data_IF_166031649386
#
_entry.id   IF_166031649386
#
_cell.length_a   1.000
_cell.length_b   1.000
_cell.length_c   1.000
_cell.angle_alpha   90.00
_cell.angle_beta   90.00
_cell.angle_gamma   90.00
#
_symmetry.space_group_name_H-M   'P 1'
#
loop_
_entity.id
_entity.type
_entity.pdbx_description
1 polymer ?
#
# COMPACT_ATOMS: atom_id res chain seq x y z
N UNK A 1 -21.83 -7.39 -24.15
CA UNK A 1 -20.11 -7.30 -23.93
C UNK A 1 -20.04 -7.84 -22.45
N UNK A 2 -19.56 -8.96 -21.76
CA UNK A 2 -19.52 -9.89 -20.23
C UNK A 2 -18.75 -8.26 -19.46
N UNK A 3 -19.00 -8.12 -18.27
CA UNK A 3 -18.30 -7.44 -17.59
C UNK A 3 -17.69 -8.08 -17.06
N UNK A 4 -16.47 -7.88 -17.11
CA UNK A 4 -14.80 -8.65 -16.87
C UNK A 4 -14.57 -7.46 -15.73
N UNK A 5 -14.85 -8.50 -14.60
CA UNK A 5 -14.50 -7.55 -13.26
C UNK A 5 -13.17 -7.42 -13.32
N UNK A 6 -12.52 -6.15 -13.74
CA UNK A 6 -10.84 -6.15 -13.77
C UNK A 6 -10.59 -5.65 -12.01
N UNK A 7 -11.01 -6.06 -11.70
CA UNK A 7 -10.50 -5.89 -9.71
C UNK A 7 -11.68 -6.68 -8.91
N UNK A 8 -10.87 -8.01 -8.15
CA UNK A 8 -12.11 -8.74 -7.20
C UNK A 8 -10.97 -8.61 -5.92
N UNK A 9 -12.88 -8.20 -4.92
CA UNK A 9 -12.59 -8.14 -3.74
C UNK A 9 -12.85 -9.05 -2.54
N UNK A 10 -12.58 -9.71 -1.65
CA UNK A 10 -12.84 -10.64 -0.78
C UNK A 10 -12.21 -10.39 0.84
N UNK A 11 -13.51 -10.36 1.60
CA UNK A 11 -13.07 -10.44 2.77
C UNK A 11 -12.52 -11.87 3.38
N UNK A 12 -11.29 -12.72 3.49
CA UNK A 12 -10.62 -13.17 3.98
C UNK A 12 -10.34 -13.34 5.60
N UNK A 13 -11.09 -14.08 6.30
CA UNK A 13 -10.67 -13.60 7.94
C UNK A 13 -11.06 -12.06 7.92
N UNK A 14 -9.87 -11.47 8.69
CA UNK A 14 -10.11 -10.24 8.98
C UNK A 14 -8.61 -9.22 8.01
N UNK A 15 -8.45 -9.99 6.83
CA UNK A 15 -8.03 -9.69 4.95
C UNK A 15 -9.17 -8.79 4.24
N UNK A 16 -9.16 -8.10 4.08
CA UNK A 16 -9.86 -7.93 2.74
C UNK A 16 -8.08 -7.77 1.68
N UNK A 17 -8.79 -8.78 0.79
CA UNK A 17 -7.83 -9.12 -0.46
C UNK A 17 -8.40 -8.39 -1.62
N UNK A 18 -7.88 -7.65 -2.16
CA UNK A 18 -8.08 -7.20 -3.49
C UNK A 18 -6.95 -7.73 -4.46
N UNK A 19 -7.60 -8.15 -5.11
CA UNK A 19 -7.07 -8.99 -6.82
C UNK A 19 -7.05 -8.21 -7.61
N UNK A 20 -5.94 -7.41 -8.29
CA UNK A 20 -6.03 -7.47 -9.54
C UNK A 20 -6.26 -7.74 -10.77
N UNK A 21 -7.35 -8.02 -11.95
CA UNK A 21 -8.00 -9.20 -12.29
C UNK A 21 -7.83 -8.93 -13.79
N UNK A 22 -6.78 -8.51 -14.51
CA UNK A 22 -6.62 -8.99 -15.85
C UNK A 22 -5.65 -9.24 -16.35
N UNK A 23 -5.35 -10.54 -16.34
CA UNK A 23 -3.81 -11.06 -15.98
C UNK A 23 -3.61 -11.20 -17.58
N UNK A 24 -4.55 -11.38 -18.90
CA UNK A 24 -3.95 -11.13 -19.90
C UNK A 24 -3.46 -10.23 -20.09
N UNK A 25 -3.10 -9.07 -19.49
CA UNK A 25 -2.37 -7.53 -19.66
C UNK A 25 -1.15 -7.47 -18.61
N UNK A 26 -0.92 -8.39 -17.57
CA UNK A 26 -0.11 -8.68 -16.91
C UNK A 26 -0.50 -7.47 -15.47
N UNK A 27 -1.86 -7.93 -15.64
CA UNK A 27 -2.70 -6.87 -14.29
C UNK A 27 -2.67 -5.06 -14.64
N UNK A 28 -1.96 -4.33 -15.63
CA UNK A 28 -2.07 -3.27 -15.85
C UNK A 28 -3.66 -2.66 -15.72
N UNK A 29 -3.01 -1.51 -15.11
CA UNK A 29 -4.44 -0.51 -14.90
C UNK A 29 -4.95 0.41 -16.19
N UNK A 30 -6.15 0.35 -16.35
CA UNK A 30 -6.71 0.98 -17.26
C UNK A 30 -7.61 2.27 -16.05
N UNK A 31 -8.62 2.67 -16.78
CA UNK A 31 -9.05 3.79 -16.02
C UNK A 31 -10.11 3.14 -15.12
N UNK A 32 -10.96 2.39 -15.61
CA UNK A 32 -12.08 1.67 -14.61
C UNK A 32 -11.74 0.88 -13.36
N UNK A 33 -10.53 0.07 -13.66
CA UNK A 33 -9.55 -0.61 -12.84
C UNK A 33 -9.15 0.43 -12.16
N UNK A 34 -8.62 1.79 -11.78
CA UNK A 34 -8.01 2.67 -10.80
C UNK A 34 -9.13 3.21 -10.13
N UNK A 35 -10.33 3.44 -10.61
CA UNK A 35 -11.82 4.06 -9.96
C UNK A 35 -12.37 2.43 -9.46
N UNK A 36 -12.28 1.50 -9.66
CA UNK A 36 -12.67 0.25 -9.11
C UNK A 36 -11.44 -0.32 -7.27
N UNK A 37 -10.12 0.11 -7.95
CA UNK A 37 -9.26 0.20 -6.82
C UNK A 37 -9.60 0.66 -6.10
N UNK A 38 -9.63 2.20 -5.78
CA UNK A 38 -10.04 3.30 -5.20
C UNK A 38 -11.09 2.71 -4.22
N UNK A 39 -12.53 2.89 -4.62
CA UNK A 39 -13.31 2.39 -4.33
C UNK A 39 -13.38 1.29 -3.03
N UNK A 40 -12.88 0.13 -3.76
CA UNK A 40 -12.53 -1.14 -3.00
C UNK A 40 -11.71 -1.03 -1.33
N UNK A 41 -10.88 0.00 -1.76
CA UNK A 41 -9.87 0.15 -0.73
C UNK A 41 -10.81 1.26 0.22
N UNK A 42 -11.84 1.97 0.15
CA UNK A 42 -12.85 3.10 0.93
C UNK A 42 -13.55 1.86 1.69
N UNK A 43 -14.21 1.10 0.77
CA UNK A 43 -15.16 0.12 1.37
C UNK A 43 -14.25 -0.73 2.44
N UNK A 44 -13.02 -1.25 1.96
CA UNK A 44 -12.56 -2.10 3.41
C UNK A 44 -12.03 -1.41 4.77
N UNK A 45 -11.46 0.15 3.96
CA UNK A 45 -11.36 1.10 4.90
C UNK A 45 -12.42 1.26 5.89
N UNK A 46 -14.12 1.24 5.64
CA UNK A 46 -14.82 1.22 6.35
C UNK A 46 -15.67 0.03 7.06
N UNK A 47 -15.17 -0.51 6.51
CA UNK A 47 -15.55 -2.22 7.41
C UNK A 47 -14.40 -2.89 8.85
N UNK A 48 -15.94 -2.41 9.70
CA UNK A 48 -14.89 -2.91 10.59
C UNK A 48 -14.38 -4.28 11.12
N UNK A 49 -15.07 -5.31 10.04
CA UNK A 49 -14.64 -7.12 10.19
C UNK A 49 -12.96 -6.96 9.53
N UNK A 50 -12.43 -5.60 8.38
CA UNK A 50 -11.33 -5.37 8.28
C UNK A 50 -10.15 -5.00 9.38
N UNK A 51 -9.23 -5.80 9.31
CA UNK A 51 -8.23 -5.07 10.26
C UNK A 51 -6.85 -4.74 9.63
N UNK A 52 -6.64 -5.28 8.08
CA UNK A 52 -5.84 -5.10 6.87
C UNK A 52 -6.13 -5.31 5.74
N UNK A 53 -5.66 -4.07 4.22
CA UNK A 53 -5.85 -4.32 3.44
C UNK A 53 -4.74 -5.49 2.60
N UNK A 54 -4.93 -6.03 1.73
CA UNK A 54 -3.68 -6.65 1.44
C UNK A 54 -4.31 -7.03 -0.43
N UNK A 55 -3.19 -6.00 -1.55
CA UNK A 55 -3.25 -6.19 -2.45
C UNK A 55 -2.23 -6.84 -3.34
N UNK A 56 -2.96 -7.93 -4.46
CA UNK A 56 -2.00 -8.76 -5.20
C UNK A 56 -2.75 -8.31 -6.66
N UNK A 57 -1.86 -9.40 -7.41
CA UNK A 57 -2.17 -9.46 -9.16
C UNK A 57 -2.70 -11.09 -9.06
N UNK A 58 -3.56 -11.21 -10.12
CA UNK A 58 -4.11 -12.25 -10.75
C UNK A 58 -3.13 -13.08 -11.33
N UNK A 59 -3.20 -14.05 -11.39
CA UNK A 59 -2.27 -15.08 -12.38
C UNK A 59 -0.38 -14.89 -11.96
N UNK A 60 0.22 -14.73 -13.45
CA UNK A 60 1.46 -14.74 -13.26
C UNK A 60 2.34 -13.32 -12.67
N UNK A 61 1.47 -11.99 -12.84
CA UNK A 61 2.26 -10.91 -12.45
C UNK A 61 1.39 -9.72 -11.40
N UNK A 62 1.82 -9.08 -10.74
CA UNK A 62 1.34 -8.23 -9.42
C UNK A 62 0.97 -7.47 -10.53
N UNK A 63 1.41 -6.38 -11.33
CA UNK A 63 0.98 -5.37 -12.11
C UNK A 63 2.00 -4.57 -13.06
N UNK A 64 1.73 -4.69 -14.61
CA UNK A 64 3.07 -4.29 -15.23
C UNK A 64 3.08 -2.89 -15.62
N UNK A 65 2.26 -2.02 -14.87
CA UNK A 65 2.14 -0.48 -14.79
C UNK A 65 0.67 0.01 -15.18
N UNK A 66 0.58 0.98 -15.83
CA UNK A 66 -0.50 1.48 -17.02
C UNK A 66 -0.75 0.83 -18.01
N UNK A 67 -1.91 0.88 -18.51
CA UNK A 67 -2.46 0.30 -19.39
C UNK A 67 -2.12 0.79 -21.20
N UNK A 68 -1.83 0.47 -22.15
CA UNK A 68 -1.01 1.20 -23.33
C UNK A 68 -2.20 2.25 -24.01
N UNK A 69 -3.49 2.05 -23.90
CA UNK A 69 -4.37 2.66 -24.35
C UNK A 69 -4.51 4.25 -23.40
N UNK A 70 -4.22 3.70 -22.19
CA UNK A 70 -4.08 5.07 -21.43
C UNK A 70 -2.92 6.06 -21.70
N UNK A 71 -1.57 5.30 -22.11
CA UNK A 71 -0.56 5.89 -22.68
C UNK A 71 -0.58 6.37 -24.10
N UNK A 72 -1.32 6.05 -24.87
CA UNK A 72 -1.77 6.73 -26.11
C UNK A 72 -2.17 8.25 -25.70
N UNK A 73 -3.89 7.73 -25.52
CA UNK A 73 -4.44 9.41 -24.83
C UNK A 73 -3.72 10.06 -24.49
N UNK A 74 -2.12 10.00 -23.61
CA UNK A 74 -1.60 11.12 -23.36
C UNK A 74 -0.54 11.47 -24.26
N UNK A 75 -0.10 10.68 -24.84
CA UNK A 75 0.87 10.89 -25.93
C UNK A 75 0.63 11.83 -27.79
N UNK A 76 -0.47 11.51 -27.70
CA UNK A 76 -1.60 11.87 -28.67
C UNK A 76 -1.04 13.74 -28.50
N UNK A 77 -1.05 13.93 -28.21
CA UNK A 77 -1.47 15.66 -27.37
C UNK A 77 -2.69 15.95 -27.46
N UNK A 78 -3.45 15.17 -26.65
CA UNK A 78 -4.72 15.15 -26.08
C UNK A 78 -4.24 15.87 -24.29
N UNK A 79 -3.86 16.88 -24.34
CA UNK A 79 -3.88 17.97 -23.21
C UNK A 79 -4.98 18.03 -23.21
N UNK A 80 -6.02 17.42 -22.73
CA UNK A 80 -6.85 17.84 -21.30
C UNK A 80 -5.78 18.92 -20.53
N UNK A 81 -5.73 20.18 -20.69
CA UNK A 81 -4.71 20.87 -20.19
C UNK A 81 -4.30 20.36 -18.54
N UNK A 82 -3.38 21.06 -17.95
CA UNK A 82 -2.54 20.79 -16.61
C UNK A 82 -3.96 21.00 -15.31
N UNK A 83 -5.75 20.68 -16.28
CA UNK A 83 -6.76 21.58 -15.92
C UNK A 83 -8.16 19.90 -15.89
N UNK A 84 -7.92 18.38 -16.92
CA UNK A 84 -8.96 17.61 -16.71
C UNK A 84 -8.52 16.37 -16.66
N UNK A 85 -8.51 14.95 -16.15
CA UNK A 85 -8.37 13.72 -16.85
C UNK A 85 -7.59 13.03 -15.87
N UNK A 86 -6.81 13.22 -15.17
CA UNK A 86 -7.11 12.44 -13.63
C UNK A 86 -7.32 13.28 -12.58
N UNK A 87 -8.77 14.48 -12.65
CA UNK A 87 -9.10 15.20 -11.21
C UNK A 87 -8.92 14.15 -10.31
N UNK A 88 -7.89 13.46 -9.53
CA UNK A 88 -7.87 12.74 -9.04
C UNK A 88 -8.55 13.25 -7.12
N UNK A 89 -9.51 12.31 -6.57
CA UNK A 89 -9.79 12.61 -5.40
C UNK A 89 -8.27 12.32 -4.18
N UNK A 90 -7.60 11.90 -5.24
CA UNK A 90 -6.30 11.16 -4.55
C UNK A 90 -4.81 12.43 -4.43
N UNK A 91 -5.03 13.22 -5.21
CA UNK A 91 -4.05 14.21 -5.39
C UNK A 91 -2.82 13.88 -6.28
N UNK A 92 -1.72 14.66 -6.22
CA UNK A 92 -0.41 14.99 -7.27
C UNK A 92 0.21 12.98 -7.80
N UNK A 93 0.21 11.96 -6.83
CA UNK A 93 0.58 11.39 -7.08
C UNK A 93 -0.71 9.62 -7.12
N UNK A 94 -0.44 9.19 -8.36
CA UNK A 94 -1.42 7.55 -8.04
C UNK A 94 -1.19 6.74 -6.96
N UNK A 95 -2.16 6.44 -6.37
CA UNK A 95 -2.49 5.49 -4.87
C UNK A 95 -1.75 6.35 -3.56
N UNK A 96 -1.06 7.29 -3.71
CA UNK A 96 -1.16 8.25 -2.12
C UNK A 96 -1.75 8.39 -1.56
N UNK A 97 -3.60 8.32 -1.74
CA UNK A 97 -4.81 8.16 -0.92
C UNK A 97 -4.28 6.89 -0.21
N UNK A 98 -3.22 5.62 -0.29
CA UNK A 98 -2.79 4.65 0.57
C UNK A 98 -2.11 4.83 1.93
N UNK A 99 -1.69 6.06 1.81
CA UNK A 99 -1.00 6.93 2.84
C UNK A 99 -1.48 7.09 3.86
N UNK A 100 -2.79 7.71 3.55
CA UNK A 100 -3.88 8.26 4.61
C UNK A 100 -5.27 7.15 4.80
N UNK A 101 -5.24 5.95 3.99
CA UNK A 101 -5.86 4.49 4.65
C UNK A 101 -5.96 4.16 5.90
N UNK A 102 -6.71 4.58 7.19
CA UNK A 102 -6.49 3.86 8.36
C UNK A 102 -5.78 2.87 8.71
N UNK A 103 -6.49 1.84 7.89
CA UNK A 103 -5.49 0.17 7.94
C UNK A 103 -4.24 0.47 7.47
N UNK A 104 -3.74 -0.62 7.63
CA UNK A 104 -2.49 -1.29 6.88
C UNK A 104 -2.91 -1.89 5.77
N UNK A 105 -2.18 -1.58 4.73
CA UNK A 105 -2.32 -1.90 3.48
C UNK A 105 -0.70 -2.63 2.84
N UNK A 106 -0.79 -3.57 2.07
CA UNK A 106 0.49 -4.64 2.42
C UNK A 106 0.11 -5.08 1.03
N UNK A 107 1.14 -4.53 0.04
CA UNK A 107 1.86 -5.36 -1.48
C UNK A 107 1.61 -6.72 -1.18
N UNK A 108 0.97 -7.72 -1.79
CA UNK A 108 1.95 -9.16 -1.66
C UNK A 108 2.02 -9.39 -3.23
N UNK A 109 3.44 -8.71 -3.70
CA UNK A 109 3.80 -9.19 -5.02
C UNK A 109 3.96 -10.44 -5.21
N UNK A 110 3.16 -11.18 -5.96
CA UNK A 110 3.20 -11.92 -6.58
C UNK A 110 4.16 -12.70 -7.94
N UNK A 111 4.33 -11.61 -8.24
CA UNK A 111 5.16 -11.54 -9.81
C UNK A 111 5.79 -10.47 -10.18
N UNK A 112 5.97 -10.10 -11.09
CA UNK A 112 6.54 -8.83 -11.59
C UNK A 112 5.64 -7.49 -11.64
N UNK A 113 5.93 -6.76 -10.80
CA UNK A 113 5.61 -5.11 -10.21
C UNK A 113 6.40 -4.20 -10.96
N UNK A 114 6.08 -3.49 -12.14
CA UNK A 114 6.84 -2.76 -13.09
C UNK A 114 6.21 -1.37 -13.22
N UNK A 115 6.57 0.09 -13.23
CA UNK A 115 6.16 1.03 -13.38
C UNK A 115 5.04 1.44 -12.39
N UNK A 116 3.92 1.48 -12.96
CA UNK A 116 2.75 1.86 -12.08
C UNK A 116 2.68 0.73 -11.26
N UNK A 117 2.24 -0.62 -11.33
CA UNK A 117 3.01 -1.67 -10.75
C UNK A 117 3.89 -1.24 -9.50
N UNK A 118 5.21 -0.55 -9.50
CA UNK A 118 6.00 -0.47 -8.76
C UNK A 118 5.74 0.23 -7.77
N UNK A 119 5.03 1.70 -8.40
CA UNK A 119 4.35 2.87 -7.70
C UNK A 119 3.33 2.26 -6.30
N UNK A 120 2.68 1.32 -7.00
CA UNK A 120 1.23 0.45 -6.08
C UNK A 120 2.15 -0.11 -5.15
N UNK A 121 3.45 -0.74 -4.87
CA UNK A 121 3.58 -1.42 -4.28
C UNK A 121 4.51 -0.91 -3.16
N UNK A 122 4.74 0.44 -3.57
CA UNK A 122 5.98 1.22 -2.98
C UNK A 122 4.90 2.32 -2.30
N UNK A 123 3.62 2.56 -2.79
CA UNK A 123 2.74 3.50 -2.20
C UNK A 123 1.73 2.20 -0.96
N UNK A 124 1.91 0.87 -1.20
CA UNK A 124 1.67 0.78 -0.05
C UNK A 124 2.45 0.48 1.59
N UNK A 125 1.81 0.23 2.86
CA UNK A 125 3.08 0.20 3.95
C UNK A 125 4.01 -0.67 4.10
N UNK A 126 3.64 -1.98 3.42
CA UNK A 126 4.89 -3.32 3.48
C UNK A 126 4.43 -3.90 2.42
N UNK A 127 4.88 -4.76 1.77
CA UNK A 127 5.78 -5.41 0.96
C UNK A 127 6.22 -7.13 1.18
N UNK A 128 5.27 -7.41 0.59
CA UNK A 128 5.49 -9.53 0.77
C UNK A 128 5.71 -9.58 -0.65
N UNK A 129 6.82 -10.16 -0.51
CA UNK A 129 7.27 -10.40 -2.32
C UNK A 129 7.36 -12.16 -2.52
N UNK A 130 6.50 -12.81 -3.36
CA UNK A 130 6.90 -14.22 -3.58
C UNK A 130 8.48 -14.42 -3.82
N UNK A 131 9.22 -15.68 -3.80
CA UNK A 131 10.59 -15.82 -3.87
C UNK A 131 10.94 -15.77 -5.55
N UNK A 132 10.53 -15.79 -6.61
CA UNK A 132 10.52 -15.91 -8.09
C UNK A 132 9.78 -14.32 -8.44
N UNK A 133 9.01 -13.21 -7.90
CA UNK A 133 8.89 -11.70 -7.88
C UNK A 133 9.79 -10.78 -8.35
N UNK A 134 9.69 -9.98 -8.53
CA UNK A 134 10.36 -8.65 -9.34
C UNK A 134 10.13 -7.62 -9.34
N UNK A 135 10.79 -6.30 -9.01
CA UNK A 135 10.68 -4.66 -9.33
C UNK A 135 11.39 -4.03 -10.68
N UNK A 136 10.58 -3.24 -10.93
CA UNK A 136 11.06 -2.30 -11.59
C UNK A 136 10.97 -0.80 -11.62
N UNK A 137 11.26 0.21 -11.98
CA UNK A 137 10.91 1.39 -12.33
C UNK A 137 10.31 1.47 -13.47
N UNK A 138 11.01 1.03 -14.38
CA UNK A 138 10.98 1.08 -16.01
C UNK A 138 10.75 2.56 -16.60
N UNK A 139 10.55 3.82 -15.74
CA UNK A 139 10.68 4.94 -15.95
C UNK A 139 11.94 5.62 -17.16
N UNK A 140 12.66 5.59 -16.32
CA UNK A 140 14.16 6.28 -17.00
C UNK A 140 14.55 5.57 -18.70
N UNK A 141 14.45 4.31 -18.91
CA UNK A 141 14.36 3.66 -20.33
C UNK A 141 13.17 4.11 -21.05
N UNK A 142 11.99 4.27 -20.83
CA UNK A 142 10.98 5.00 -21.53
C UNK A 142 11.31 6.77 -21.44
N UNK A 143 12.28 7.58 -21.38
CA UNK A 143 13.01 8.61 -21.10
C UNK A 143 11.85 9.38 -20.12
N UNK A 144 11.62 8.59 -18.80
CA UNK A 144 10.22 9.41 -18.22
C UNK A 144 11.17 9.57 -16.83
N UNK A 145 10.62 10.83 -16.07
CA UNK A 145 11.58 10.97 -14.81
C UNK A 145 11.33 10.15 -13.73
N UNK A 146 11.98 10.49 -12.34
CA UNK A 146 10.48 9.70 -11.36
C UNK A 146 9.59 10.46 -11.18
N UNK A 147 8.48 9.17 -11.20
CA UNK A 147 7.08 9.78 -11.35
C UNK A 147 6.17 9.33 -10.03
N UNK A 148 5.38 10.04 -9.43
CA UNK A 148 4.38 9.83 -8.69
C UNK A 148 5.21 9.79 -7.40
N UNK A 149 6.04 10.48 -7.28
CA UNK A 149 6.40 10.65 -5.72
C UNK A 149 7.79 9.73 -5.92
N UNK A 150 8.44 9.23 -6.55
CA UNK A 150 9.46 8.26 -5.94
C UNK A 150 10.64 8.86 -6.03
N UNK A 151 10.90 9.52 -6.46
CA UNK A 151 12.10 11.12 -6.13
C UNK A 151 11.96 11.65 -4.57
N UNK A 152 10.58 11.03 -3.52
CA UNK A 152 10.55 11.48 -2.25
C UNK A 152 10.75 10.71 -1.21
N UNK A 153 10.22 9.30 -2.27
CA UNK A 153 9.92 8.09 -1.40
C UNK A 153 10.67 6.95 -0.81
N UNK A 154 11.61 6.78 -2.22
CA UNK A 154 12.87 5.98 -2.30
C UNK A 154 13.66 6.42 -1.97
N UNK A 155 14.79 7.20 -1.94
CA UNK A 155 15.77 7.76 -0.94
C UNK A 155 15.36 7.66 0.90
N UNK A 156 14.64 8.05 0.93
CA UNK A 156 13.68 8.15 2.53
C UNK A 156 13.70 6.08 3.19
N UNK A 157 12.99 5.47 2.16
CA UNK A 157 13.08 4.22 2.38
C UNK A 157 14.65 3.14 2.00
N UNK A 158 15.33 3.36 0.99
CA UNK A 158 16.41 2.54 0.45
C UNK A 158 17.85 3.89 0.54
N UNK A 159 17.70 4.70 1.01
CA UNK A 159 19.19 6.01 1.20
C UNK A 159 19.20 6.23 -0.85
N UNK A 160 19.93 7.39 -0.86
CA UNK A 160 19.89 8.34 -1.73
C UNK A 160 20.42 7.13 -2.58
N UNK A 161 21.34 6.65 -2.92
CA UNK A 161 22.58 6.27 -3.95
C UNK A 161 21.88 5.07 -4.24
N UNK A 162 21.40 3.85 -3.52
CA UNK A 162 20.57 3.04 -3.70
C UNK A 162 19.30 3.55 -4.63
N UNK A 163 18.22 4.53 -4.48
CA UNK A 163 17.57 5.26 -5.01
C UNK A 163 17.91 5.79 -6.51
N UNK A 164 18.96 6.21 -6.63
CA UNK A 164 19.59 6.66 -7.46
C UNK A 164 19.69 5.39 -9.12
N UNK A 165 20.60 4.62 -8.52
CA UNK A 165 20.60 3.07 -9.17
C UNK A 165 19.71 2.97 -9.67
N UNK A 166 18.49 2.44 -9.09
CA UNK A 166 17.63 1.84 -9.44
C UNK A 166 16.25 2.67 -10.32
N UNK A 167 16.62 4.64 -10.08
CA UNK A 167 15.73 5.35 -10.77
C UNK A 167 16.59 4.87 -12.44
N UNK A 168 17.88 5.37 -12.23
CA UNK A 168 18.72 5.80 -13.17
C UNK A 168 18.75 4.24 -14.02
N UNK A 169 18.77 3.21 -13.58
CA UNK A 169 18.92 1.60 -14.54
C UNK A 169 18.02 1.33 -14.93
N UNK A 170 16.93 1.16 -14.04
CA UNK A 170 15.40 0.51 -14.34
C UNK A 170 15.86 -0.55 -14.48
N UNK A 171 16.78 -1.27 -13.84
CA UNK A 171 17.11 -3.00 -13.77
C UNK A 171 15.97 -3.23 -13.12
N UNK A 172 15.92 -4.90 -13.57
CA UNK A 172 14.78 -5.69 -12.65
C UNK A 172 15.58 -5.93 -11.52
N UNK A 173 14.68 -6.07 -10.50
CA UNK A 173 15.41 -6.30 -8.81
C UNK A 173 14.87 -7.56 -8.42
N UNK A 174 15.06 -9.06 -8.15
CA UNK A 174 14.78 -9.73 -7.26
C UNK A 174 13.93 -9.92 -6.06
N UNK A 175 13.08 -11.12 -5.94
CA UNK A 175 12.89 -10.45 -4.46
C UNK A 175 14.00 -10.62 -3.20
N UNK A 176 14.94 -11.67 -3.55
CA UNK A 176 15.80 -11.67 -2.40
C UNK A 176 17.01 -10.22 -2.60
N UNK A 177 17.27 -9.64 -3.66
CA UNK A 177 17.88 -8.25 -3.82
C UNK A 177 17.13 -7.49 -3.09
N UNK A 178 15.58 -7.15 -3.49
CA UNK A 178 14.77 -6.60 -2.58
C UNK A 178 14.83 -6.39 -1.24
N UNK A 179 14.36 -7.57 -0.82
CA UNK A 179 14.87 -7.46 0.75
C UNK A 179 16.04 -7.28 1.08
N UNK A 180 17.20 -7.16 0.64
CA UNK A 180 18.23 -6.89 1.25
C UNK A 180 18.56 -5.29 0.91
N UNK A 181 17.55 -4.42 -0.01
CA UNK A 181 17.40 -3.19 -0.21
C UNK A 181 16.81 -2.08 0.40
N UNK A 182 16.08 -3.08 1.25
CA UNK A 182 14.97 -2.34 2.05
C UNK A 182 13.43 -2.45 1.06
N UNK A 183 13.71 -3.31 -0.43
CA UNK A 183 12.50 -2.38 -1.18
C UNK A 183 10.94 -3.93 -0.79
N UNK A 184 11.74 -4.61 -0.22
CA UNK A 184 10.65 -5.52 0.62
C UNK A 184 10.89 -5.72 1.54
N UNK A 185 9.84 -6.08 2.56
CA UNK A 185 10.09 -6.65 3.84
C UNK A 185 10.18 -7.69 4.48
N UNK A 186 9.28 -8.57 3.33
CA UNK A 186 9.11 -10.06 3.61
C UNK A 186 9.01 -10.69 2.13
N UNK A 187 10.30 -12.18 2.24
CA UNK A 187 10.21 -13.01 0.89
C UNK A 187 9.16 -14.60 1.35
N UNK A 188 8.10 -14.74 0.85
CA UNK A 188 7.70 -16.52 1.17
C UNK A 188 7.84 -17.02 -0.38
N UNK A 189 7.85 -18.53 -0.43
CA UNK A 189 7.30 -19.06 -1.58
C UNK A 189 6.75 -18.34 -2.08
N UNK A 190 6.00 -18.82 -3.41
CA UNK A 190 4.67 -18.13 -4.45
C UNK A 190 3.34 -18.61 -3.77
N UNK A 191 3.47 -20.09 -3.24
CA UNK A 191 1.96 -20.55 -2.57
C UNK A 191 2.15 -20.36 -1.29
N UNK A 192 2.80 -19.75 -0.52
CA UNK A 192 2.79 -19.89 0.81
C UNK A 192 2.22 -17.92 1.27
N UNK A 193 2.84 -17.17 -0.07
CA UNK A 193 2.82 -15.72 -0.21
C UNK A 193 1.67 -15.23 1.14
N UNK A 194 0.03 -15.32 1.00
CA UNK A 194 -0.68 -14.75 1.14
C UNK A 194 -0.85 -15.84 2.78
N UNK A 195 -0.42 -16.71 2.79
CA UNK A 195 -0.49 -17.48 4.54
C UNK A 195 0.48 -16.58 5.13
N UNK A 196 1.56 -16.17 4.57
CA UNK A 196 2.32 -15.33 5.06
C UNK A 196 1.98 -14.17 5.87
N UNK A 197 0.95 -13.56 5.10
CA UNK A 197 0.60 -12.27 5.09
C UNK A 197 -0.58 -12.41 6.35
N UNK A 198 -1.38 -13.51 5.92
CA UNK A 198 -2.30 -13.79 7.10
C UNK A 198 -1.58 -13.87 8.62
N UNK A 199 -0.77 -14.93 8.75
CA UNK A 199 0.14 -15.17 9.94
C UNK A 199 0.70 -13.54 10.71
N UNK A 200 1.11 -12.59 9.47
CA UNK A 200 1.73 -11.48 10.03
C UNK A 200 0.78 -10.86 10.86
N UNK A 201 -0.74 -10.68 10.09
CA UNK A 201 -1.64 -10.07 10.42
C UNK A 201 -2.96 -10.48 11.43
N UNK A 202 -2.90 -11.58 11.47
CA UNK A 202 -3.30 -12.43 12.61
C UNK A 202 -2.98 -12.41 14.19
N UNK A 203 -1.84 -12.20 13.98
CA UNK A 203 -0.96 -11.61 15.34
C UNK A 203 -1.19 -10.52 15.77
N UNK A 204 -1.26 -9.53 14.79
CA UNK A 204 -1.31 -8.09 14.98
C UNK A 204 -2.82 -7.40 15.44
N UNK A 205 -3.85 -8.34 14.78
CA UNK A 205 -5.37 -8.66 14.72
C UNK A 205 -5.98 -8.64 16.33
N UNK A 206 -5.08 -9.63 16.52
CA UNK A 206 -5.20 -10.51 18.25
C UNK A 206 -4.35 -9.46 19.37
N UNK A 207 -3.43 -8.66 19.09
CA UNK A 207 -2.82 -8.29 20.21
C UNK A 207 -2.74 -6.36 20.19
N UNK A 208 -2.76 -6.10 18.87
CA UNK A 208 -2.87 -4.53 18.77
C UNK A 208 -3.84 -3.81 18.34
N UNK A 209 -4.32 -2.53 18.99
CA UNK A 209 -5.40 -1.65 18.86
C UNK A 209 -5.19 -1.84 17.75
N UNK A 210 -6.79 -1.69 17.08
CA UNK A 210 -6.83 -1.00 15.32
C UNK A 210 -6.50 0.63 15.27
N UNK A 211 -7.25 1.17 16.21
CA UNK A 211 -6.90 2.74 16.67
C UNK A 211 -5.74 2.93 16.86
N UNK A 212 -4.89 2.20 17.52
CA UNK A 212 -2.90 2.95 17.60
C UNK A 212 -2.43 2.87 16.31
N UNK A 213 -2.82 1.73 15.61
CA UNK A 213 -2.65 1.28 14.18
C UNK A 213 -2.76 2.52 13.30
N UNK A 214 -3.74 2.92 13.45
CA UNK A 214 -4.60 4.03 12.52
C UNK A 214 -3.90 5.13 12.74
N UNK A 215 -3.90 5.38 14.05
CA UNK A 215 -2.95 7.02 14.54
C UNK A 215 -1.27 7.07 14.32
N UNK A 216 -0.72 6.01 14.59
CA UNK A 216 0.45 5.57 14.12
C UNK A 216 0.90 6.09 12.45
N UNK A 217 0.33 5.11 11.57
CA UNK A 217 0.35 4.95 10.41
C UNK A 217 0.10 6.74 9.96
N UNK A 218 -1.18 7.28 10.56
CA UNK A 218 -0.89 8.44 9.98
C UNK A 218 0.09 9.42 10.62
N UNK A 219 0.60 9.24 11.66
CA UNK A 219 1.86 9.88 12.55
C UNK A 219 3.08 10.01 11.77
N UNK A 220 3.38 8.62 11.27
CA UNK A 220 4.48 8.19 10.50
C UNK A 220 4.67 9.59 9.15
N UNK A 221 3.53 9.08 8.36
CA UNK A 221 3.55 9.95 7.09
C UNK A 221 3.27 11.61 7.40
N UNK A 222 2.49 11.73 8.67
CA UNK A 222 2.38 13.32 8.54
C UNK A 222 3.64 14.03 9.01
N UNK A 223 4.91 13.15 9.90
CA UNK A 223 6.07 13.55 10.17
C UNK A 223 6.98 13.52 9.01
N UNK A 224 6.82 12.75 7.77
CA UNK A 224 7.63 12.95 6.58
C UNK A 224 7.66 14.05 6.60
N UNK A 225 7.45 15.45 6.55
CA UNK A 225 7.10 16.63 6.16
C UNK A 225 7.55 17.81 7.05
N UNK A 226 7.57 17.21 8.28
CA UNK A 226 7.87 17.80 9.63
C UNK A 226 9.20 18.27 9.68
N UNK A 227 9.25 19.19 10.71
CA UNK A 227 10.71 18.53 11.46
C UNK A 227 10.41 18.23 12.65
N UNK A 228 11.85 18.05 13.47
CA UNK A 228 11.52 17.12 14.61
C UNK A 228 11.00 17.94 16.11
N UNK A 229 10.65 18.99 16.32
CA UNK A 229 10.12 20.21 17.16
C UNK A 229 8.57 19.87 16.86
N UNK A 230 8.10 20.36 15.52
CA UNK A 230 6.75 19.92 15.19
C UNK A 230 5.95 18.88 15.48
N UNK A 231 7.04 17.65 14.89
CA UNK A 231 6.52 16.01 15.19
C UNK A 231 6.48 15.90 16.71
N UNK A 232 7.39 16.25 17.37
CA UNK A 232 7.16 15.99 18.86
C UNK A 232 6.14 16.56 19.40
N UNK A 233 5.94 17.87 19.53
CA UNK A 233 4.91 18.45 19.84
C UNK A 233 3.14 17.66 19.81
N UNK A 234 3.31 17.22 17.97
CA UNK A 234 2.12 16.45 17.56
C UNK A 234 2.09 15.34 18.31
N UNK A 235 2.74 14.65 18.55
CA UNK A 235 3.24 13.27 19.47
C UNK A 235 2.76 13.11 20.73
N UNK A 236 2.87 14.29 21.65
CA UNK A 236 2.46 14.81 23.04
C UNK A 236 0.90 14.69 22.88
N UNK A 237 0.23 15.66 21.61
CA UNK A 237 -0.98 15.76 21.43
C UNK A 237 -1.57 14.72 21.38
N UNK A 238 -0.95 13.53 20.42
CA UNK A 238 -1.47 12.47 20.15
C UNK A 238 -1.51 11.50 21.27
N UNK A 239 -0.29 11.34 21.89
CA UNK A 239 -0.73 10.41 23.23
C UNK A 239 -1.47 10.87 24.16
N UNK A 240 -1.54 12.41 24.69
CA UNK A 240 -2.71 12.37 25.79
C UNK A 240 -4.34 11.98 25.27
N UNK A 241 -4.21 12.08 24.15
CA UNK A 241 -5.53 11.53 23.05
C UNK A 241 -5.58 10.02 23.03
N UNK A 242 -4.40 9.51 23.02
CA UNK A 242 -5.06 7.98 22.94
C UNK A 242 -5.21 7.18 24.76
N UNK A 243 -4.04 7.85 25.91
CA UNK A 243 -4.28 7.92 27.24
C UNK A 243 -5.93 7.75 27.42
N UNK A 244 -6.56 9.24 26.84
CA UNK A 244 -7.75 9.20 27.53
C UNK A 244 -9.24 8.18 26.40
N UNK A 245 -8.65 7.35 25.58
CA UNK A 245 -9.09 6.20 25.01
C UNK A 245 -9.47 5.22 25.88
N UNK A 246 -10.62 4.65 25.82
CA UNK A 246 -10.44 2.91 26.46
C UNK A 246 -9.33 1.56 26.18
N UNK A 247 -8.65 2.15 24.77
CA UNK A 247 -7.94 1.14 24.60
C UNK A 247 -6.60 0.73 25.32
N UNK A 248 -6.26 2.36 25.89
CA UNK A 248 -5.30 2.61 26.65
C UNK A 248 -5.09 1.53 27.91
N UNK A 249 -6.71 1.81 28.42
CA UNK A 249 -7.14 0.83 30.05
C UNK A 249 -7.41 -0.16 29.55
N UNK A 250 -7.86 -0.45 28.86
CA UNK A 250 -7.76 -2.40 27.96
C UNK A 250 -6.08 -2.62 28.09
N UNK A 251 -5.24 -1.81 27.54
CA UNK A 251 -4.18 -2.64 27.41
C UNK A 251 -3.31 -2.24 28.46
N UNK A 252 -3.32 -1.54 29.43
CA UNK A 252 -3.12 -0.92 30.67
C UNK A 252 -4.00 -2.85 31.74
N UNK A 253 -4.97 -2.89 31.00
CA UNK A 253 -5.46 -4.31 31.90
C UNK A 253 -4.94 -5.33 31.61
N UNK A 254 -5.07 -6.09 30.24
CA UNK A 254 -4.63 -7.34 29.58
C UNK A 254 -3.22 -7.69 29.98
N UNK A 255 -2.41 -6.58 29.90
CA UNK A 255 -1.29 -6.21 30.07
C UNK A 255 -0.94 -6.57 31.62
N UNK A 256 -1.51 -6.07 32.49
CA UNK A 256 -1.26 -7.10 34.07
C UNK A 256 -1.89 -7.87 34.08
N UNK A 257 -2.88 -8.44 33.59
CA UNK A 257 -3.65 -10.12 33.59
C UNK A 257 -3.32 -10.79 32.85
N UNK A 258 -1.98 -10.54 32.17
CA UNK A 258 -1.15 -11.46 31.23
C UNK A 258 -2.16 -12.34 30.78
N UNK A 259 -3.45 -11.49 29.89
CA UNK A 259 -4.05 -12.20 28.94
C UNK A 259 -4.16 -10.73 27.40
N UNK A 260 -4.49 -11.85 26.27
CA UNK A 260 -5.06 -11.44 25.13
C UNK A 260 -5.72 -9.69 25.25
N UNK A 261 -5.75 -8.83 24.84
CA UNK A 261 -6.50 -7.79 24.66
C UNK A 261 -7.29 -8.14 23.97
N UNK A 262 -8.37 -7.17 24.38
CA UNK A 262 -9.28 -6.76 23.56
C UNK A 262 -10.10 -5.85 22.82
N UNK A 263 -9.47 -5.18 22.02
CA UNK A 263 -9.35 -3.80 21.43
C UNK A 263 -10.92 -3.55 20.48
N UNK A 264 -11.71 -2.79 20.09
CA UNK A 264 -12.42 -2.50 19.40
C UNK A 264 -11.93 -2.71 18.10
N UNK A 265 -12.89 -2.75 17.00
CA UNK A 265 -12.89 -2.48 15.61
C UNK A 265 -12.75 -0.95 15.14
N UNK A 266 -11.97 -1.09 14.56
CA UNK A 266 -12.10 0.33 13.74
C UNK A 266 -13.55 0.68 12.91
N UNK A 267 -13.89 2.05 13.00
CA UNK A 267 -15.15 2.46 12.88
C UNK A 267 -16.80 1.62 13.34
N UNK A 268 -16.07 0.78 14.52
CA UNK A 268 -17.35 0.77 15.68
C UNK A 268 -17.32 2.25 16.84
N UNK A 269 -18.62 3.32 16.52
CA UNK A 269 -18.90 3.89 17.97
C UNK A 269 -19.30 3.15 19.03
N UNK A 270 -17.76 3.65 19.84
CA UNK A 270 -18.00 3.17 21.19
C UNK A 270 -19.84 3.42 21.90
N UNK A 271 -20.64 3.06 22.30
CA UNK A 271 -21.42 4.10 23.24
C UNK A 271 -21.42 4.33 24.32
#
# INVERSE_FOLDING_TARGET
MTDIETLAASIEGNLCVIRLQRPDVLNAFDYDMLLAFRRAVDDAAADPRVFAIVVTGAGRAFCAGIDVSLLERAASGGATGAGDGLHRPEGPALFAFLLRTPKPVIAAVNGIAAGGGFVLSMMCDLRFMAADASVTTVFSRRGLVAEHGMSWLLPRQLGTSRALDLLWSSRRVGAEEALRLGLADRVAEPDALLGAIHAYVDDMAATVSPRAIATIKRQVYDHWAQDFLAASVQSEQLMQAALAHPDAAEGARSFIERRPPRFQPLGESQP
#
